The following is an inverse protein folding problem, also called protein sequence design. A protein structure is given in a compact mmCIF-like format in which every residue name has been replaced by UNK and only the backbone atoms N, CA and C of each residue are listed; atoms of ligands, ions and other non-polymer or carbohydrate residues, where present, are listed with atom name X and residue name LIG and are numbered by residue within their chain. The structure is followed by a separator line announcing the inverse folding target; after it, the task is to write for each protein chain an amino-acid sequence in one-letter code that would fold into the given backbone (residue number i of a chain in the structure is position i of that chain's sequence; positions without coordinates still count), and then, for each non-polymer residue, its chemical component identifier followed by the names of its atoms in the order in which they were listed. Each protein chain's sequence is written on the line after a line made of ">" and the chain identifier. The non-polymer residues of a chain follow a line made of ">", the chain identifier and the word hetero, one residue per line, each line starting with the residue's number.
data_IF_447515738171
#
_entry.id   IF_447515738171
#
_cell.length_a   1.000
_cell.length_b   1.000
_cell.length_c   1.000
_cell.angle_alpha   90.00
_cell.angle_beta   90.00
_cell.angle_gamma   90.00
#
_symmetry.space_group_name_H-M   'P 1'
#
loop_
_entity.id
_entity.type
_entity.pdbx_description
1 polymer ?
#
# COMPACT_ATOMS: atom_id res chain seq x y z
N UNK A 1 3.94 34.26 -25.80
CA UNK A 1 2.23 33.27 -25.52
C UNK A 1 3.20 32.17 -24.31
N UNK A 2 2.76 32.15 -23.55
CA UNK A 2 3.02 31.63 -22.31
C UNK A 2 2.70 30.11 -22.10
N UNK A 3 3.59 29.49 -22.11
CA UNK A 3 3.44 27.91 -21.37
C UNK A 3 4.24 27.60 -20.57
N UNK A 4 3.33 27.47 -18.85
CA UNK A 4 3.98 27.27 -17.80
C UNK A 4 4.61 25.78 -17.70
N UNK A 5 5.50 26.26 -17.04
CA UNK A 5 6.29 24.99 -17.33
C UNK A 5 5.81 24.16 -15.73
N UNK A 6 5.07 23.71 -15.53
CA UNK A 6 4.71 22.58 -14.41
C UNK A 6 6.15 22.02 -13.49
N UNK A 7 6.59 22.51 -12.97
CA UNK A 7 7.51 21.93 -11.74
C UNK A 7 6.99 20.71 -11.13
N UNK A 8 8.34 19.97 -10.90
CA UNK A 8 7.28 19.25 -9.91
C UNK A 8 7.51 19.63 -8.28
N UNK A 9 6.87 18.62 -7.84
CA UNK A 9 6.25 19.41 -6.66
C UNK A 9 7.51 18.97 -5.80
N UNK A 10 8.25 19.45 -5.20
CA UNK A 10 9.10 18.89 -4.34
C UNK A 10 8.83 18.70 -2.70
N UNK A 11 8.58 17.26 -2.33
CA UNK A 11 8.14 16.93 -0.60
C UNK A 11 9.35 17.65 0.18
N UNK A 12 9.05 18.91 0.60
CA UNK A 12 9.88 19.04 1.83
C UNK A 12 10.25 18.32 2.95
N UNK A 13 11.53 18.00 3.13
CA UNK A 13 11.74 17.52 4.21
C UNK A 13 11.93 18.33 5.47
N UNK A 14 10.77 18.60 6.28
CA UNK A 14 10.76 19.12 7.62
C UNK A 14 10.70 17.94 8.64
N UNK A 15 11.99 17.76 9.10
CA UNK A 15 11.93 17.66 10.30
C UNK A 15 11.12 18.27 11.25
N UNK A 16 10.36 17.51 11.96
CA UNK A 16 9.12 17.73 12.93
C UNK A 16 9.17 16.81 14.37
N UNK A 17 9.41 17.65 15.53
CA UNK A 17 9.63 17.05 16.58
C UNK A 17 8.23 16.89 17.22
N UNK A 18 8.15 15.90 17.59
CA UNK A 18 6.96 14.75 18.72
C UNK A 18 6.07 16.12 19.23
N UNK A 19 4.76 15.96 18.88
CA UNK A 19 3.39 16.28 19.66
C UNK A 19 2.22 15.81 19.34
N UNK A 20 1.82 14.75 20.49
CA UNK A 20 0.79 13.95 20.33
C UNK A 20 -0.87 14.97 20.52
N UNK A 21 -1.39 15.12 19.10
CA UNK A 21 -2.76 15.67 18.81
C UNK A 21 -3.58 14.92 18.14
N UNK A 22 -4.67 14.53 19.58
CA UNK A 22 -5.58 13.35 18.85
C UNK A 22 -6.38 14.15 17.33
N UNK A 23 -6.58 12.95 16.42
CA UNK A 23 -6.31 13.25 15.40
C UNK A 23 -8.10 12.84 15.21
N UNK A 24 -9.28 13.81 15.31
CA UNK A 24 -10.69 13.92 16.07
C UNK A 24 -10.84 14.79 14.68
N UNK A 25 -10.56 14.40 13.44
CA UNK A 25 -10.71 15.22 12.43
C UNK A 25 -11.87 14.91 11.74
N UNK A 26 -13.12 15.70 12.27
CA UNK A 26 -14.22 16.38 11.52
C UNK A 26 -14.00 16.85 10.34
N UNK A 27 -13.80 15.95 9.06
CA UNK A 27 -13.80 16.42 7.47
C UNK A 27 -14.73 16.52 7.09
N UNK A 28 -15.81 17.30 7.10
CA UNK A 28 -16.67 17.56 5.70
C UNK A 28 -16.65 16.37 4.86
N UNK A 29 -17.35 15.34 4.51
CA UNK A 29 -17.09 14.30 3.49
C UNK A 29 -17.51 15.03 2.18
N UNK A 30 -16.24 16.09 1.94
CA UNK A 30 -16.59 16.17 0.28
C UNK A 30 -16.09 15.53 -0.58
N UNK A 31 -17.47 14.92 -0.80
CA UNK A 31 -17.70 14.02 -2.11
C UNK A 31 -16.72 14.23 -3.07
N UNK A 32 -14.85 13.76 -3.13
CA UNK A 32 -14.67 14.00 -4.06
C UNK A 32 -14.28 12.77 -4.59
N UNK A 33 -15.13 12.84 -6.04
CA UNK A 33 -15.77 12.16 -7.77
C UNK A 33 -13.91 12.98 -8.45
N UNK A 34 -13.32 13.79 -7.79
CA UNK A 34 -11.94 13.84 -9.07
C UNK A 34 -11.32 12.08 -9.45
N UNK A 35 -11.32 12.21 -10.35
CA UNK A 35 -10.68 10.79 -11.39
C UNK A 35 -9.37 10.51 -10.91
N UNK A 36 -8.75 10.23 -10.42
CA UNK A 36 -7.09 9.76 -10.42
C UNK A 36 -6.24 10.31 -11.72
N UNK A 37 -5.39 10.58 -11.58
CA UNK A 37 -4.50 10.77 -12.63
C UNK A 37 -4.05 9.53 -13.10
N UNK A 38 -4.21 9.55 -14.85
CA UNK A 38 -3.55 7.97 -15.57
C UNK A 38 -2.28 7.70 -15.10
N UNK A 39 -1.39 8.98 -14.62
CA UNK A 39 -0.23 7.92 -14.02
C UNK A 39 -0.10 7.50 -12.93
N UNK A 40 -0.87 7.67 -11.95
CA UNK A 40 -1.01 6.96 -10.51
C UNK A 40 -1.32 5.29 -11.43
N UNK A 41 -1.93 5.10 -12.02
CA UNK A 41 -2.56 3.63 -12.28
C UNK A 41 -1.22 3.18 -13.52
N UNK A 42 0.17 3.73 -13.32
CA UNK A 42 0.86 3.55 -14.49
C UNK A 42 2.05 2.52 -13.77
N UNK A 43 1.54 1.23 -13.91
CA UNK A 43 2.89 0.32 -13.03
C UNK A 43 4.13 0.18 -13.75
N UNK A 44 5.28 -0.10 -13.20
CA UNK A 44 6.88 -0.08 -13.74
C UNK A 44 6.63 -1.66 -14.36
N UNK A 45 6.75 -1.60 -15.76
CA UNK A 45 6.71 -2.96 -16.10
C UNK A 45 8.67 -3.25 -16.84
N UNK A 46 9.07 -4.33 -16.23
CA UNK A 46 10.09 -4.87 -16.78
C UNK A 46 10.33 -6.10 -16.44
N UNK A 47 11.21 -6.78 -17.64
CA UNK A 47 11.15 -7.85 -18.24
C UNK A 47 9.70 -9.17 -18.33
N UNK A 48 8.75 -8.19 -19.08
CA UNK A 48 7.37 -8.84 -18.79
C UNK A 48 6.64 -8.95 -17.24
N UNK A 49 7.34 -8.68 -16.40
CA UNK A 49 7.03 -8.27 -15.00
C UNK A 49 6.32 -7.37 -14.41
N UNK A 50 5.65 -7.08 -13.50
CA UNK A 50 4.56 -5.23 -13.18
C UNK A 50 5.23 -5.39 -11.80
N UNK A 51 5.19 -4.29 -11.52
CA UNK A 51 5.99 -3.83 -10.21
C UNK A 51 5.31 -2.69 -10.08
N UNK A 52 5.03 -2.35 -8.91
CA UNK A 52 4.85 -1.03 -7.75
C UNK A 52 5.27 0.26 -8.43
N UNK A 53 4.57 0.95 -9.05
CA UNK A 53 5.20 2.51 -9.23
C UNK A 53 5.34 3.79 -8.14
N UNK A 54 4.70 3.14 -6.75
CA UNK A 54 4.59 4.37 -6.08
C UNK A 54 5.78 3.89 -5.31
N UNK A 55 7.17 5.03 -5.20
CA UNK A 55 7.69 4.85 -4.28
C UNK A 55 8.68 3.73 -4.70
N UNK A 56 9.24 3.78 -6.23
CA UNK A 56 9.87 2.48 -6.92
C UNK A 56 11.04 2.55 -6.82
N UNK A 57 11.41 1.15 -6.36
CA UNK A 57 12.64 0.52 -5.58
C UNK A 57 12.54 0.13 -4.37
N UNK A 58 11.44 0.72 -3.69
CA UNK A 58 11.47 0.18 -2.08
C UNK A 58 11.00 -1.16 -1.73
N UNK A 59 10.00 -1.63 -3.47
CA UNK A 59 9.38 -3.22 -2.96
C UNK A 59 9.73 -3.89 -4.61
N UNK A 60 11.07 -4.55 -4.20
CA UNK A 60 11.82 -5.23 -5.47
C UNK A 60 10.65 -6.83 -5.76
N UNK A 61 10.01 -6.94 -5.33
CA UNK A 61 8.77 -8.23 -5.97
C UNK A 61 7.83 -7.90 -6.89
N UNK A 62 7.78 -8.37 -7.76
CA UNK A 62 6.56 -8.07 -9.32
C UNK A 62 5.17 -8.19 -8.35
N UNK A 63 4.18 -7.70 -8.82
CA UNK A 63 2.55 -7.61 -8.60
C UNK A 63 1.83 -7.82 -9.66
N UNK A 64 2.75 -9.08 -10.36
CA UNK A 64 1.81 -9.64 -11.35
C UNK A 64 0.68 -10.84 -10.63
N UNK A 65 0.22 -11.53 -11.66
CA UNK A 65 -0.64 -12.49 -11.50
C UNK A 65 -0.03 -13.56 -10.65
N UNK A 66 0.78 -14.07 -11.55
CA UNK A 66 2.21 -15.47 -11.22
C UNK A 66 2.43 -15.00 -9.56
N UNK A 67 3.05 -14.06 -9.27
CA UNK A 67 3.40 -13.43 -7.77
C UNK A 67 1.99 -13.55 -6.76
N UNK A 68 1.14 -13.41 -7.24
CA UNK A 68 -0.06 -13.59 -6.50
C UNK A 68 -0.34 -15.22 -6.23
N UNK A 69 -0.13 -15.43 -7.30
CA UNK A 69 -0.40 -17.08 -6.99
C UNK A 69 0.18 -18.14 -6.08
N UNK A 70 1.72 -17.40 -6.31
CA UNK A 70 2.99 -18.00 -5.54
C UNK A 70 2.42 -17.42 -4.06
N UNK A 71 2.04 -16.15 -3.87
CA UNK A 71 1.89 -15.75 -2.27
C UNK A 71 0.48 -16.39 -1.73
N UNK A 72 -0.79 -17.13 -2.87
CA UNK A 72 -1.71 -17.73 -2.01
C UNK A 72 -1.36 -19.09 -2.00
N UNK A 73 -0.12 -20.07 -2.49
CA UNK A 73 0.21 -21.19 -2.34
C UNK A 73 0.94 -21.28 -1.02
N UNK A 74 1.66 -20.01 -0.87
CA UNK A 74 2.38 -20.19 0.50
C UNK A 74 1.64 -19.67 1.61
N UNK A 75 0.37 -18.83 1.78
CA UNK A 75 -0.58 -18.56 2.81
C UNK A 75 -1.30 -19.87 2.52
N UNK A 76 -1.30 -20.57 2.06
CA UNK A 76 -2.03 -22.25 2.06
C UNK A 76 -1.32 -23.18 2.74
N UNK A 77 0.47 -23.13 2.01
CA UNK A 77 1.15 -23.82 3.14
C UNK A 77 1.24 -23.35 4.49
N UNK A 78 0.92 -22.17 5.00
CA UNK A 78 1.05 -21.88 6.28
C UNK A 78 0.02 -21.90 6.98
N UNK A 79 -1.30 -21.66 6.36
CA UNK A 79 -2.30 -22.49 7.07
C UNK A 79 -2.25 -23.84 7.44
N UNK A 80 -1.88 -24.71 6.60
CA UNK A 80 -1.98 -25.97 6.77
C UNK A 80 -0.80 -26.49 7.92
N UNK A 81 -0.15 -25.25 7.94
CA UNK A 81 1.11 -26.16 8.93
C UNK A 81 0.64 -25.55 10.56
N UNK A 82 0.00 -24.85 10.43
CA UNK A 82 -0.92 -23.88 11.70
C UNK A 82 -1.93 -24.74 12.33
N UNK A 83 -2.53 -25.65 11.55
CA UNK A 83 -3.76 -26.05 11.81
C UNK A 83 -4.99 -25.06 11.77
N UNK A 84 -4.86 -24.87 10.53
CA UNK A 84 -5.90 -24.09 9.57
C UNK A 84 -6.01 -22.63 10.76
N UNK A 85 -5.17 -21.97 11.41
CA UNK A 85 -5.01 -20.89 12.45
C UNK A 85 -4.35 -20.23 11.36
N UNK A 86 -4.74 -18.47 11.89
CA UNK A 86 -3.85 -17.08 11.23
C UNK A 86 -2.67 -17.24 11.82
N UNK A 87 -2.48 -17.36 12.71
CA UNK A 87 -1.37 -17.80 13.95
C UNK A 87 -0.89 -17.90 15.63
N UNK A 88 -0.46 -17.64 15.81
CA UNK A 88 -0.48 -18.43 17.52
C UNK A 88 -0.45 -17.54 18.57
N UNK A 89 -0.54 -15.55 18.22
CA UNK A 89 -1.03 -14.60 18.99
C UNK A 89 -2.53 -15.23 19.71
N UNK A 90 -2.59 -13.90 20.83
CA UNK A 90 -3.70 -14.80 21.58
C UNK A 90 -4.71 -14.21 20.89
N UNK A 91 -4.77 -12.85 19.87
CA UNK A 91 -5.99 -12.54 18.96
C UNK A 91 -6.54 -13.55 17.84
N UNK A 92 -5.49 -14.34 17.52
CA UNK A 92 -5.62 -15.21 16.63
C UNK A 92 -6.34 -16.34 17.49
N UNK A 93 -7.15 -16.42 18.43
CA UNK A 93 -7.82 -17.66 18.68
C UNK A 93 -9.70 -17.06 19.08
N UNK A 94 -10.09 -18.00 18.40
CA UNK A 94 -11.74 -18.01 18.08
C UNK A 94 -12.30 -17.25 19.30
N UNK A 95 -11.68 -17.43 20.54
CA UNK A 95 -12.06 -16.99 22.10
C UNK A 95 -11.26 -15.65 22.51
N UNK A 96 -10.87 -15.18 21.55
CA UNK A 96 -9.99 -13.99 22.30
C UNK A 96 -11.18 -12.67 22.24
N UNK A 97 -10.55 -12.49 23.29
CA UNK A 97 -11.76 -11.09 23.97
C UNK A 97 -10.52 -10.09 23.27
N UNK A 98 -10.72 -9.14 22.45
CA UNK A 98 -9.82 -8.07 22.00
C UNK A 98 -10.48 -7.08 22.75
#
# INVERSE_FOLDING_TARGET
>A
MSAAENQPLVADESENVLEDHDSGHDEEVESSTQSISSSILQYRQENGRTYHGYKDGKYNVPNDEEENERLDLQHALFLRTFDDRLGFAPPCKPEANV
#
